data_IF_946107921660
#
_entry.id   IF_946107921660
#
_cell.length_a   1.000
_cell.length_b   1.000
_cell.length_c   1.000
_cell.angle_alpha   90.00
_cell.angle_beta   90.00
_cell.angle_gamma   90.00
#
_symmetry.space_group_name_H-M   'P 1'
#
loop_
_entity.id
_entity.type
_entity.pdbx_description
1 polymer ?
#
# COMPACT_ATOMS: atom_id res chain seq x y z
N UNK A 1 8.69 14.63 -11.36
CA UNK A 1 9.54 14.18 -12.06
C UNK A 1 9.54 12.42 -11.85
N UNK A 2 9.37 11.88 -12.84
CA UNK A 2 10.03 10.35 -12.87
C UNK A 2 11.04 10.42 -13.06
N UNK A 3 11.65 9.66 -12.74
CA UNK A 3 13.41 9.09 -13.05
C UNK A 3 12.42 8.38 -14.52
N UNK A 4 13.30 8.75 -15.66
CA UNK A 4 12.49 8.59 -16.82
C UNK A 4 12.97 6.47 -17.42
N UNK A 5 13.65 5.64 -16.07
CA UNK A 5 14.21 4.86 -16.08
C UNK A 5 13.63 3.59 -15.46
N UNK A 6 12.03 3.97 -14.62
CA UNK A 6 11.28 2.95 -14.13
C UNK A 6 10.13 2.58 -14.60
N UNK A 7 10.05 1.11 -14.65
CA UNK A 7 8.94 0.69 -15.77
C UNK A 7 7.63 0.65 -14.63
N UNK A 8 6.47 1.30 -16.10
CA UNK A 8 5.39 1.92 -15.54
C UNK A 8 4.32 0.88 -15.96
N UNK A 9 3.64 0.44 -15.42
CA UNK A 9 2.48 -0.64 -15.80
C UNK A 9 1.18 -0.45 -15.65
N UNK A 10 -0.19 -0.58 -16.83
CA UNK A 10 -1.47 -0.47 -16.23
C UNK A 10 -1.81 -0.86 -15.67
N UNK A 11 -2.93 -0.88 -15.10
CA UNK A 11 -3.88 -1.98 -14.01
C UNK A 11 -3.81 -3.57 -14.75
N UNK A 12 -4.34 -3.52 -15.98
CA UNK A 12 -4.52 -4.74 -16.80
C UNK A 12 -3.52 -5.60 -16.42
N UNK A 13 -2.20 -4.76 -16.81
CA UNK A 13 -0.47 -5.70 -16.79
C UNK A 13 -0.30 -5.86 -15.18
N UNK A 14 -0.55 -5.48 -14.24
CA UNK A 14 -0.22 -4.99 -12.90
C UNK A 14 -1.14 -6.29 -12.55
N UNK A 15 -2.36 -6.38 -12.47
CA UNK A 15 -3.43 -7.73 -12.62
C UNK A 15 -2.96 -9.16 -12.40
N UNK A 16 -2.30 -8.91 -13.88
CA UNK A 16 -2.12 -10.17 -14.68
C UNK A 16 -0.57 -10.77 -13.60
N UNK A 17 0.24 -9.53 -13.72
CA UNK A 17 1.48 -9.66 -13.01
C UNK A 17 1.85 -10.50 -11.54
N UNK A 18 0.45 -9.78 -10.82
CA UNK A 18 0.05 -10.53 -9.72
C UNK A 18 -0.89 -11.19 -9.22
N UNK A 19 -1.39 -11.69 -10.43
CA UNK A 19 -2.31 -12.94 -10.26
C UNK A 19 -3.64 -12.68 -9.78
N UNK A 20 -4.52 -11.04 -9.68
CA UNK A 20 -5.48 -10.75 -9.43
C UNK A 20 -6.60 -10.29 -10.17
N UNK A 21 -7.61 -10.31 -9.81
CA UNK A 21 -8.79 -9.73 -10.66
C UNK A 21 -7.83 -7.98 -10.41
N UNK A 22 -8.44 -6.85 -11.84
CA UNK A 22 -8.43 -5.46 -11.51
C UNK A 22 -9.32 -4.66 -10.38
N UNK A 23 -9.93 -5.92 -9.99
CA UNK A 23 -10.76 -5.21 -8.99
C UNK A 23 -10.53 -5.24 -7.56
N UNK A 24 -9.41 -5.99 -7.22
CA UNK A 24 -9.03 -5.81 -6.47
C UNK A 24 -7.86 -5.20 -5.84
N UNK A 25 -6.85 -4.75 -7.07
CA UNK A 25 -5.92 -3.57 -7.01
C UNK A 25 -7.07 -2.18 -7.08
N UNK A 26 -8.25 -2.05 -7.17
CA UNK A 26 -9.34 -0.81 -7.09
C UNK A 26 -9.81 -0.99 -5.69
N UNK A 27 -9.56 -2.03 -4.75
CA UNK A 27 -10.44 -2.36 -3.92
C UNK A 27 -9.02 -1.75 -2.69
N UNK A 28 -7.81 -2.11 -2.94
CA UNK A 28 -6.42 -1.63 -2.07
C UNK A 28 -6.30 -0.48 -2.32
N UNK A 29 -6.84 0.21 -3.17
CA UNK A 29 -6.46 1.67 -3.94
C UNK A 29 -7.41 2.27 -2.97
N UNK A 30 -8.99 2.31 -3.01
CA UNK A 30 -10.15 2.77 -2.00
C UNK A 30 -9.80 2.12 -0.96
N UNK A 31 -9.53 0.99 -0.26
CA UNK A 31 -9.28 1.12 1.40
C UNK A 31 -7.47 2.22 1.93
N UNK A 32 -6.74 2.60 0.70
CA UNK A 32 -5.97 3.15 1.01
C UNK A 32 -4.36 2.94 1.39
N UNK A 33 -4.85 1.31 0.69
CA UNK A 33 -3.42 0.32 0.74
C UNK A 33 -2.50 0.55 -0.07
N UNK A 34 -2.77 1.17 -1.33
CA UNK A 34 -2.04 1.53 -2.38
C UNK A 34 -2.52 2.74 -2.92
N UNK A 35 -1.56 3.63 -3.89
CA UNK A 35 -1.43 4.42 -4.50
C UNK A 35 -0.96 4.34 -6.09
N UNK A 36 -1.57 4.28 -6.43
CA UNK A 36 -1.00 4.41 -8.02
C UNK A 36 -0.81 5.17 -8.59
N UNK A 37 0.56 5.96 -9.49
CA UNK A 37 -0.24 6.80 -10.36
C UNK A 37 -0.86 7.21 -11.04
N UNK A 38 -1.54 8.81 -11.10
CA UNK A 38 -2.49 8.79 -11.76
C UNK A 38 -2.54 9.59 -12.63
N UNK A 39 -2.58 9.31 -14.26
CA UNK A 39 -2.71 10.01 -15.28
C UNK A 39 -4.67 10.04 -15.81
N UNK A 40 -5.37 11.43 -15.53
CA UNK A 40 -6.32 11.26 -15.32
C UNK A 40 -7.44 9.91 -15.10
N UNK A 41 -7.83 9.33 -16.30
CA UNK A 41 -8.27 7.99 -15.37
C UNK A 41 -7.60 7.02 -15.69
N UNK A 42 -6.37 7.04 -16.07
CA UNK A 42 -5.47 5.69 -15.87
C UNK A 42 -4.51 5.38 -14.87
N UNK A 43 -4.46 4.32 -14.39
CA UNK A 43 -3.16 3.85 -13.25
C UNK A 43 -2.61 3.76 -13.22
N UNK A 44 -1.16 3.99 -12.75
CA UNK A 44 -0.04 3.42 -13.12
C UNK A 44 0.96 2.70 -11.76
N UNK A 45 1.12 1.92 -12.39
CA UNK A 45 2.18 0.06 -11.47
C UNK A 45 3.69 0.44 -11.77
N UNK A 46 4.06 1.07 -10.76
CA UNK A 46 5.66 0.50 -10.54
C UNK A 46 5.84 -0.92 -10.53
N UNK A 47 7.54 -0.93 -10.40
CA UNK A 47 7.71 -2.68 -9.52
C UNK A 47 7.65 -2.77 -7.94
N UNK A 48 7.89 -1.52 -7.64
CA UNK A 48 7.31 -1.49 -6.46
C UNK A 48 6.34 -1.68 -5.95
N UNK A 49 5.30 -1.25 -6.52
CA UNK A 49 3.99 -1.34 -6.23
C UNK A 49 3.79 -2.90 -6.58
N UNK A 50 3.69 -3.08 -7.41
CA UNK A 50 3.67 -4.47 -7.56
C UNK A 50 4.36 -5.79 -6.24
N UNK A 51 5.88 -5.66 -5.85
CA UNK A 51 5.82 -6.08 -4.63
C UNK A 51 5.29 -6.00 -3.74
N UNK A 52 5.03 -4.19 -3.38
CA UNK A 52 3.95 -4.06 -2.48
C UNK A 52 2.69 -5.06 -2.20
N UNK A 53 1.92 -4.76 -2.97
CA UNK A 53 0.76 -5.63 -3.17
C UNK A 53 1.05 -6.91 -2.84
N UNK A 54 2.34 -8.11 -3.60
CA UNK A 54 2.34 -9.41 -3.20
C UNK A 54 2.59 -9.49 -1.54
N UNK A 55 3.45 -8.28 -0.60
CA UNK A 55 3.71 -8.29 0.68
C UNK A 55 1.76 -7.94 0.97
N UNK A 56 1.47 -7.22 0.70
CA UNK A 56 -0.14 -7.46 1.29
C UNK A 56 -0.74 -8.60 0.85
N UNK A 57 -0.58 -9.35 -0.17
CA UNK A 57 -1.43 -10.37 -0.04
C UNK A 57 -0.86 -11.27 0.64
N UNK A 58 -0.12 -11.63 1.43
CA UNK A 58 1.09 -12.74 2.10
C UNK A 58 0.58 -12.59 3.62
N UNK A 59 0.64 -11.05 3.90
CA UNK A 59 -0.67 -10.71 4.66
C UNK A 59 -1.86 -11.24 5.17
N UNK A 60 -2.73 -10.95 4.07
CA UNK A 60 -4.29 -10.82 3.85
C UNK A 60 -4.60 -12.48 3.92
N UNK A 61 -3.92 -12.97 2.89
CA UNK A 61 -4.39 -14.21 2.64
C UNK A 61 -3.53 -15.38 3.01
N UNK A 62 -2.25 -15.53 3.80
CA UNK A 62 -1.33 -16.46 4.00
C UNK A 62 -1.45 -16.33 5.97
N UNK A 63 -1.38 -14.93 6.11
CA UNK A 63 -1.74 -14.75 7.78
C UNK A 63 -2.88 -14.42 7.90
N UNK A 64 -4.14 -13.95 7.09
CA UNK A 64 -5.40 -13.87 8.01
C UNK A 64 -5.57 -12.46 8.20
N UNK A 65 -4.41 -11.39 8.25
CA UNK A 65 -4.55 -10.16 8.64
C UNK A 65 -5.69 -9.46 8.10
N UNK A 66 -6.31 -8.71 8.84
CA UNK A 66 -7.94 -8.41 8.06
C UNK A 66 -7.12 -6.86 8.14
N UNK A 67 -7.53 -6.24 6.52
CA UNK A 67 -7.25 -4.86 5.85
C UNK A 67 -7.03 -3.61 7.03
N UNK A 68 -8.19 -3.43 7.61
CA UNK A 68 -8.41 -2.66 8.63
C UNK A 68 -6.95 -2.74 10.11
N UNK A 69 -6.59 -4.08 10.56
CA UNK A 69 -5.69 -4.26 11.09
C UNK A 69 -3.85 -3.89 10.45
N UNK A 70 -4.53 -4.58 9.25
CA UNK A 70 -3.00 -4.18 8.24
C UNK A 70 -2.77 -2.31 8.08
N UNK A 71 -3.74 -1.77 7.99
CA UNK A 71 -3.67 -0.30 8.02
C UNK A 71 -3.32 0.19 9.42
N UNK A 72 -3.73 -0.54 10.69
CA UNK A 72 -3.58 0.16 11.51
C UNK A 72 -1.96 -0.18 12.41
N UNK A 73 -1.56 -0.99 12.15
CA UNK A 73 -0.23 -2.03 12.09
C UNK A 73 1.38 -1.43 11.80
N UNK A 74 0.85 -1.15 10.12
CA UNK A 74 1.67 -0.29 9.20
C UNK A 74 1.90 1.73 10.52
N UNK A 75 1.21 1.30 10.86
CA UNK A 75 1.64 2.98 11.64
C UNK A 75 2.67 2.85 12.39
N UNK A 76 2.44 1.60 13.10
CA UNK A 76 3.89 1.45 14.47
C UNK A 76 4.64 0.28 13.91
N UNK A 77 4.43 0.03 12.72
CA UNK A 77 5.81 -1.07 12.21
C UNK A 77 6.12 -1.78 11.30
N UNK A 78 7.57 -1.53 10.70
CA UNK A 78 7.33 -1.43 9.27
C UNK A 78 6.89 -3.16 8.79
N UNK A 79 6.50 -2.94 7.45
CA UNK A 79 5.88 -3.87 6.38
C UNK A 79 6.56 -5.99 7.26
N UNK A 80 7.79 -5.71 7.16
CA UNK A 80 9.21 -6.98 7.29
C UNK A 80 8.41 -7.35 8.50
N UNK A 81 7.68 -6.95 9.57
CA UNK A 81 7.67 -7.01 10.97
C UNK A 81 6.22 -7.90 10.89
N UNK A 82 5.41 -7.43 10.13
CA UNK A 82 4.38 -7.54 10.02
C UNK A 82 4.28 -8.76 9.71
N UNK A 83 4.85 -8.51 7.83
CA UNK A 83 4.85 -10.22 7.06
C UNK A 83 5.58 -11.17 7.09
N UNK A 84 6.40 -10.98 8.82
CA UNK A 84 7.19 -12.26 9.05
C UNK A 84 8.20 -12.46 7.76
N UNK A 85 8.79 -11.64 7.63
CA UNK A 85 10.03 -11.71 6.19
C UNK A 85 11.57 -12.10 6.71
N UNK A 86 11.83 -12.96 5.56
CA UNK A 86 13.24 -13.40 6.27
C UNK A 86 14.61 -12.22 6.11
N UNK A 87 15.51 -12.63 6.71
CA UNK A 87 16.72 -11.71 6.42
C UNK A 87 16.75 -11.21 5.00
N UNK A 88 17.04 -12.67 3.96
CA UNK A 88 17.76 -12.63 2.78
C UNK A 88 16.19 -11.88 2.16
N UNK A 89 14.87 -11.82 2.27
CA UNK A 89 14.13 -11.20 1.49
C UNK A 89 13.74 -9.81 1.74
N UNK A 90 14.35 -9.30 3.12
CA UNK A 90 15.11 -8.08 3.65
C UNK A 90 15.63 -6.99 2.53
N UNK A 91 17.20 -8.23 2.67
CA UNK A 91 18.41 -7.43 1.87
C UNK A 91 17.56 -7.10 0.44
N UNK A 92 16.67 -7.34 0.06
CA UNK A 92 16.04 -7.27 -1.21
C UNK A 92 15.41 -6.28 -1.55
N UNK A 93 14.87 -6.11 -0.24
CA UNK A 93 13.06 -5.15 -0.40
C UNK A 93 13.84 -4.02 -0.57
N UNK A 94 13.27 -2.88 -0.97
CA UNK A 94 13.13 -1.55 -1.77
C UNK A 94 12.80 -0.91 -0.13
N UNK A 95 12.12 -1.23 0.20
CA UNK A 95 11.09 -0.34 1.27
C UNK A 95 12.51 -0.51 2.42
N UNK A 96 12.55 -1.91 3.04
CA UNK A 96 14.11 -2.15 3.74
C UNK A 96 15.15 -1.16 3.65
N UNK A 97 15.60 -1.20 2.63
CA UNK A 97 16.71 -0.52 2.21
C UNK A 97 16.51 1.42 2.46
N UNK A 98 15.68 1.42 2.13
CA UNK A 98 15.03 2.97 2.49
C UNK A 98 15.13 3.62 3.59
N UNK A 99 15.22 2.82 4.42
CA UNK A 99 14.96 3.19 5.81
C UNK A 99 13.82 3.81 6.27
N UNK A 100 12.74 3.44 5.16
CA UNK A 100 11.60 4.25 5.87
C UNK A 100 10.55 3.20 6.06
N UNK A 101 10.22 2.91 7.15
CA UNK A 101 9.09 2.18 8.02
C UNK A 101 7.70 1.90 7.07
N UNK A 102 7.59 2.47 6.40
CA UNK A 102 6.39 2.19 5.17
C UNK A 102 6.65 2.93 4.06
N UNK A 103 6.33 1.88 2.86
CA UNK A 103 6.92 2.34 1.63
C UNK A 103 5.56 3.95 1.49
N UNK A 104 6.67 4.71 0.60
CA UNK A 104 6.32 6.48 0.87
C UNK A 104 4.89 6.81 0.68
N UNK A 105 4.38 5.45 -0.34
CA UNK A 105 3.00 5.90 -1.18
C UNK A 105 2.06 5.79 -0.41
N UNK A 106 2.31 5.12 1.01
CA UNK A 106 1.31 4.67 2.04
C UNK A 106 0.98 6.26 2.70
N UNK A 107 -0.19 7.23 2.70
CA UNK A 107 -0.18 7.91 3.50
C UNK A 107 -0.99 7.40 4.77
N UNK A 108 -0.73 7.03 6.31
CA UNK A 108 -1.44 6.61 6.96
C UNK A 108 -2.40 8.14 7.60
N UNK A 109 -3.85 8.02 7.18
CA UNK A 109 -4.70 8.88 7.50
C UNK A 109 -4.56 9.67 8.93
N UNK A 110 -3.87 10.86 9.05
CA UNK A 110 -4.30 11.53 10.22
C UNK A 110 -5.78 11.14 11.05
N UNK A 111 -5.85 10.72 12.02
CA UNK A 111 -7.24 11.38 12.36
C UNK A 111 -8.09 12.34 11.60
N UNK A 112 -9.24 12.03 11.45
CA UNK A 112 -9.63 13.51 11.19
C UNK A 112 -10.39 14.14 12.57
N UNK A 113 -9.94 15.27 12.45
CA UNK A 113 -10.52 16.01 13.87
C UNK A 113 -11.77 16.08 13.96
N UNK A 114 -12.06 15.23 14.98
CA UNK A 114 -14.07 15.25 15.05
C UNK A 114 -14.32 16.48 15.61
N UNK A 115 -15.05 17.44 14.43
CA UNK A 115 -16.04 19.00 14.48
C UNK A 115 -16.38 18.42 15.57
N UNK A 116 -16.32 19.23 16.91
CA UNK A 116 -17.78 19.02 17.91
C UNK A 116 -18.30 20.32 17.29
N UNK A 117 -19.75 19.26 16.80
CA UNK A 117 -20.89 20.70 16.97
C UNK A 117 -21.16 20.49 18.10
N UNK A 118 -21.62 21.68 18.87
CA UNK A 118 -22.21 21.92 20.02
C UNK A 118 -22.32 23.51 20.36
N UNK A 119 -22.47 24.21 19.34
CA UNK A 119 -22.99 25.89 18.87
C UNK A 119 -24.37 25.80 19.41
N UNK A 120 -24.89 25.88 20.04
CA UNK A 120 -26.24 26.66 20.50
C UNK A 120 -26.79 26.13 22.42
N UNK A 121 -26.75 26.92 23.07
CA UNK A 121 -27.52 27.42 24.26
C UNK A 121 -28.38 28.29 23.84
N UNK A 122 -29.83 28.00 24.35
CA UNK A 122 -31.06 28.99 24.16
C UNK A 122 -30.45 30.40 24.71
#
# INVERSE_FOLDING_TARGET
>A
MFSDDKPIFTIGVAAKMLEVHPRTLRIYEKEGLIRPIRKGKWRYFTMDDIKWVECLRSMIHEQGISIAAIKKLLQYTPCWNVAECSFEKRKQCTAFMSSGLVPRKIEVERPRKIANSDGKVA
#
